data_IF_913458898492
#
_entry.id   IF_913458898492
#
_cell.length_a   1.000
_cell.length_b   1.000
_cell.length_c   1.000
_cell.angle_alpha   90.00
_cell.angle_beta   90.00
_cell.angle_gamma   90.00
#
_symmetry.space_group_name_H-M   'P 1'
#
loop_
_entity.id
_entity.type
_entity.pdbx_description
1 polymer ?
#
# COMPACT_ATOMS: atom_id res chain seq x y z
N UNK A 1 4.59 -18.01 19.66
CA UNK A 1 5.19 -16.50 18.96
C UNK A 1 5.81 -16.88 17.73
N UNK A 2 5.67 -15.91 16.62
CA UNK A 2 6.07 -16.10 15.13
C UNK A 2 7.69 -15.26 15.48
N UNK A 3 8.70 -16.88 14.69
CA UNK A 3 9.92 -16.60 14.73
C UNK A 3 10.56 -16.78 13.35
N UNK A 4 9.63 -16.11 12.32
CA UNK A 4 10.25 -16.03 11.04
C UNK A 4 9.79 -14.73 10.69
N UNK A 5 10.87 -13.71 10.24
CA UNK A 5 10.03 -12.75 9.61
C UNK A 5 9.53 -12.01 8.34
N UNK A 6 9.40 -13.99 7.46
CA UNK A 6 8.92 -13.61 6.49
C UNK A 6 7.18 -14.15 6.21
N UNK A 7 7.20 -15.14 7.46
CA UNK A 7 5.99 -15.41 8.11
C UNK A 7 5.39 -14.53 8.50
N UNK A 8 6.23 -13.31 9.49
CA UNK A 8 5.19 -12.19 10.11
C UNK A 8 4.75 -11.05 8.93
N UNK A 9 5.49 -11.07 8.00
CA UNK A 9 4.89 -10.16 6.74
C UNK A 9 4.54 -10.22 6.08
N UNK A 10 4.17 -11.76 5.91
CA UNK A 10 2.74 -12.09 5.33
C UNK A 10 1.55 -12.49 5.86
N UNK A 11 1.54 -12.40 7.02
CA UNK A 11 0.48 -12.52 7.95
C UNK A 11 0.25 -11.02 8.07
N UNK A 12 0.73 -10.44 8.22
CA UNK A 12 0.54 -8.34 7.97
C UNK A 12 -0.08 -8.09 6.86
N UNK A 13 0.31 -8.51 5.87
CA UNK A 13 -0.12 -8.62 4.46
C UNK A 13 -0.97 -9.00 4.30
N UNK A 14 -2.02 -10.45 4.78
CA UNK A 14 -3.05 -11.13 5.04
C UNK A 14 -4.39 -10.10 5.75
N UNK A 15 -3.37 -9.95 7.17
CA UNK A 15 -4.04 -8.80 7.79
C UNK A 15 -5.00 -7.84 7.11
N UNK A 16 -4.17 -6.83 6.39
CA UNK A 16 -4.24 -5.68 5.86
C UNK A 16 -5.21 -6.42 4.77
N UNK A 17 -5.44 -7.53 4.04
CA UNK A 17 -5.99 -7.82 3.45
C UNK A 17 -7.37 -7.47 3.60
N UNK A 18 -7.22 -8.68 5.30
CA UNK A 18 -8.99 -8.50 5.32
C UNK A 18 -9.23 -7.53 5.62
N UNK A 19 -8.26 -6.54 6.79
CA UNK A 19 -9.16 -5.17 7.36
C UNK A 19 -9.80 -4.41 6.27
N UNK A 20 -9.00 -4.65 4.44
CA UNK A 20 -9.86 -3.65 3.99
C UNK A 20 -11.03 -4.21 3.18
N UNK A 21 -10.92 -5.21 3.03
CA UNK A 21 -11.78 -6.26 2.55
C UNK A 21 -13.25 -5.97 3.45
N UNK A 22 -13.39 -6.32 4.85
CA UNK A 22 -14.31 -6.33 5.74
C UNK A 22 -14.78 -4.32 5.72
N UNK A 23 -13.68 -3.53 5.73
CA UNK A 23 -14.31 -2.43 5.89
C UNK A 23 -15.11 -2.19 4.58
N UNK A 24 -14.46 -2.67 3.43
CA UNK A 24 -15.76 -2.50 2.00
C UNK A 24 -16.91 -3.37 1.99
N UNK A 25 -16.94 -4.42 2.33
CA UNK A 25 -18.05 -4.95 2.76
C UNK A 25 -19.23 -4.56 3.55
N UNK A 26 -18.78 -4.09 5.11
CA UNK A 26 -19.47 -3.38 5.73
C UNK A 26 -19.84 -2.14 5.32
N UNK A 27 -19.58 -1.68 4.24
CA UNK A 27 -19.90 -0.36 3.80
C UNK A 27 -20.88 -0.31 2.22
N UNK A 28 -21.41 -1.72 2.35
CA UNK A 28 -22.27 -1.65 0.59
C UNK A 28 -21.08 -1.82 0.01
N UNK A 29 -20.18 -2.26 -0.46
CA UNK A 29 -18.83 -2.51 -1.48
C UNK A 29 -18.82 -0.94 -1.96
N UNK A 30 -18.56 -0.25 -1.15
CA UNK A 30 -18.61 1.48 -1.44
C UNK A 30 -16.62 2.00 -0.41
N UNK A 31 -16.48 2.64 -1.43
CA UNK A 31 -15.13 3.00 -1.30
C UNK A 31 -15.51 4.38 -0.08
N UNK A 32 -15.32 4.16 1.20
CA UNK A 32 -15.71 5.23 2.12
C UNK A 32 -13.98 6.20 2.38
N UNK A 33 -13.14 6.19 1.70
CA UNK A 33 -11.81 6.77 1.92
C UNK A 33 -10.67 5.81 3.55
N UNK A 34 -11.60 5.08 3.78
CA UNK A 34 -10.02 4.16 4.49
C UNK A 34 -9.18 3.17 3.70
N UNK A 35 -8.00 4.08 4.10
CA UNK A 35 -6.49 3.47 3.35
C UNK A 35 -5.71 2.72 4.40
N UNK A 36 -5.39 1.80 4.68
CA UNK A 36 -4.19 1.49 5.45
C UNK A 36 -2.90 1.59 4.56
N UNK A 37 -1.69 2.80 4.78
CA UNK A 37 -0.42 3.34 4.19
C UNK A 37 -0.06 2.20 3.93
N UNK A 38 0.83 1.63 5.25
CA UNK A 38 1.48 0.72 5.16
C UNK A 38 1.39 -0.20 6.41
N UNK A 39 1.56 -1.84 6.41
CA UNK A 39 1.42 -2.54 7.68
C UNK A 39 2.54 -3.76 7.34
N UNK A 40 3.12 -3.06 8.22
CA UNK A 40 5.05 -4.19 7.71
C UNK A 40 5.95 -4.06 9.19
N UNK A 41 6.34 -4.51 9.90
CA UNK A 41 7.72 -4.87 10.74
C UNK A 41 8.87 -4.04 9.82
N UNK A 42 9.16 -3.97 8.53
CA UNK A 42 9.89 -3.76 7.88
C UNK A 42 10.20 -2.93 7.06
N UNK A 43 9.09 -2.27 6.68
CA UNK A 43 8.62 -0.94 5.53
C UNK A 43 7.37 0.07 6.17
N UNK A 44 7.77 1.32 6.28
CA UNK A 44 6.78 2.37 6.79
C UNK A 44 6.41 3.55 5.63
N UNK A 45 5.68 3.78 5.33
CA UNK A 45 5.23 4.99 4.26
C UNK A 45 4.81 6.20 4.78
N UNK A 46 5.28 7.60 4.76
CA UNK A 46 4.85 8.31 4.86
C UNK A 46 4.62 9.12 3.75
N UNK A 47 3.25 9.83 3.52
CA UNK A 47 3.06 10.08 2.21
C UNK A 47 1.48 10.77 2.88
N UNK A 48 1.38 11.92 1.93
CA UNK A 48 0.45 13.30 1.98
C UNK A 48 0.42 13.97 0.77
N UNK A 49 -0.73 14.93 0.95
CA UNK A 49 -1.05 15.79 0.04
C UNK A 49 -0.36 17.44 0.19
N UNK A 50 0.92 17.31 0.31
CA UNK A 50 1.37 18.34 0.37
C UNK A 50 2.83 18.43 -0.36
N UNK A 51 3.37 20.08 -0.28
CA UNK A 51 4.23 19.90 -1.03
C UNK A 51 5.93 19.05 -0.72
N UNK A 52 6.44 18.90 -1.50
CA UNK A 52 7.54 17.97 -1.00
C UNK A 52 8.72 17.83 0.27
N UNK A 53 9.00 19.68 0.04
CA UNK A 53 9.39 20.49 0.99
C UNK A 53 8.91 20.14 2.41
N UNK A 54 7.49 20.42 2.40
CA UNK A 54 7.16 20.26 4.14
C UNK A 54 6.94 19.10 4.77
N UNK A 55 7.47 17.54 4.32
CA UNK A 55 7.11 16.19 4.31
C UNK A 55 8.13 16.40 5.82
N UNK A 56 9.18 16.66 5.97
CA UNK A 56 9.58 17.05 7.59
C UNK A 56 8.81 17.75 8.61
N UNK A 57 8.46 19.14 7.93
CA UNK A 57 7.57 19.51 8.95
C UNK A 57 6.42 18.71 9.45
N UNK A 58 5.64 18.51 8.74
CA UNK A 58 4.45 17.91 8.69
C UNK A 58 4.43 16.59 9.36
N UNK A 59 5.59 15.88 9.05
CA UNK A 59 5.87 14.47 9.75
C UNK A 59 6.99 14.86 11.21
N UNK A 60 6.94 15.19 11.94
CA UNK A 60 8.14 15.41 13.19
C UNK A 60 9.05 13.88 13.47
N UNK A 61 8.18 13.04 13.03
CA UNK A 61 8.83 11.56 13.26
C UNK A 61 10.44 11.35 12.32
N UNK A 62 10.34 11.90 11.27
CA UNK A 62 11.26 12.17 9.96
C UNK A 62 12.11 12.82 10.82
N UNK A 63 12.25 13.64 11.88
CA UNK A 63 13.47 14.55 12.35
C UNK A 63 13.82 13.72 13.49
N UNK A 64 13.09 12.69 14.41
CA UNK A 64 13.32 12.14 15.48
C UNK A 64 15.01 11.63 14.90
N UNK A 65 15.82 11.37 16.04
CA UNK A 65 16.87 11.25 15.72
C UNK A 65 16.77 9.32 16.00
N UNK A 66 15.90 8.80 16.54
CA UNK A 66 15.36 7.29 16.60
C UNK A 66 15.20 6.85 15.22
N UNK A 67 14.60 7.46 14.43
CA UNK A 67 14.02 7.28 13.28
C UNK A 67 14.98 6.42 11.95
N UNK A 68 15.76 6.12 12.15
CA UNK A 68 16.99 5.57 11.02
C UNK A 68 16.62 4.28 10.27
N UNK A 69 17.03 4.26 9.09
CA UNK A 69 16.76 3.33 8.44
C UNK A 69 18.28 3.60 7.49
N UNK A 70 18.21 1.72 6.44
CA UNK A 70 19.08 1.75 5.54
C UNK A 70 18.81 2.15 4.25
N UNK A 71 17.36 2.42 3.66
CA UNK A 71 17.14 2.77 2.94
C UNK A 71 15.76 3.51 2.83
N UNK A 72 15.62 4.50 1.75
CA UNK A 72 14.65 5.49 1.55
C UNK A 72 14.04 5.67 0.34
N UNK A 73 13.00 5.68 -0.06
CA UNK A 73 12.05 6.05 -1.01
C UNK A 73 11.68 7.16 -1.42
N UNK A 74 11.23 8.03 -2.76
CA UNK A 74 10.51 9.34 -2.45
C UNK A 74 10.15 9.25 -3.37
N UNK A 75 9.08 10.20 -3.78
CA UNK A 75 8.12 10.39 -4.78
C UNK A 75 7.43 11.29 -4.45
N UNK A 76 7.47 12.33 -5.76
CA UNK A 76 6.41 13.24 -6.07
C UNK A 76 5.76 13.44 -7.49
N UNK A 77 4.47 13.15 -6.89
CA UNK A 77 3.15 13.31 -8.20
C UNK A 77 2.78 14.09 -8.57
N UNK A 78 3.00 14.13 -10.02
CA UNK A 78 2.18 15.11 -10.90
C UNK A 78 0.76 14.73 -11.49
N UNK A 79 -0.46 15.33 -11.05
CA UNK A 79 -1.47 15.02 -10.88
C UNK A 79 -2.36 15.31 -12.39
N UNK A 80 -3.52 15.10 -13.20
CA UNK A 80 -4.00 15.81 -14.07
C UNK A 80 -5.59 15.94 -13.31
N UNK A 81 -5.49 15.18 -12.58
CA UNK A 81 -6.68 15.04 -11.89
C UNK A 81 -6.61 16.33 -10.75
N UNK A 82 -8.03 17.13 -10.59
CA UNK A 82 -7.99 18.67 -9.99
C UNK A 82 -8.62 17.95 -8.18
N UNK A 83 -8.68 17.10 -8.20
CA UNK A 83 -9.55 16.56 -6.53
C UNK A 83 -8.34 15.67 -6.34
N UNK A 84 -8.01 16.30 -4.82
CA UNK A 84 -6.83 15.93 -4.43
C UNK A 84 -7.28 14.31 -3.63
N UNK A 85 -6.56 13.44 -3.94
CA UNK A 85 -6.54 12.13 -3.32
C UNK A 85 -5.43 11.63 -2.29
N UNK A 86 -5.90 11.39 -1.07
CA UNK A 86 -4.61 10.53 0.34
C UNK A 86 -4.09 9.67 -0.17
N UNK A 87 -4.73 8.49 -0.65
CA UNK A 87 -4.64 7.67 -0.61
C UNK A 87 -3.59 7.31 -2.35
N UNK A 88 -3.90 7.94 -3.47
CA UNK A 88 -3.00 7.73 -4.41
C UNK A 88 -2.09 8.54 -4.41
N UNK A 89 -1.37 9.00 -3.49
CA UNK A 89 -0.14 9.91 -3.34
C UNK A 89 0.73 8.38 -3.44
N UNK A 90 1.90 8.42 -3.47
CA UNK A 90 2.94 7.59 -3.69
C UNK A 90 3.92 7.80 -2.49
N UNK A 91 4.88 6.99 -1.99
CA UNK A 91 5.06 5.56 -2.33
C UNK A 91 3.67 5.14 -1.88
N UNK A 92 3.51 3.70 -2.54
CA UNK A 92 3.02 2.45 -2.67
C UNK A 92 3.64 1.35 -1.57
N UNK A 93 3.18 0.70 -1.31
CA UNK A 93 3.92 -0.64 -0.64
C UNK A 93 4.89 -1.14 -0.88
N UNK A 94 5.41 -1.64 -2.22
CA UNK A 94 6.47 -2.17 -2.44
C UNK A 94 7.19 -0.99 -3.92
N UNK A 95 6.35 0.10 -4.26
CA UNK A 95 6.51 0.66 -5.67
C UNK A 95 6.35 2.52 -5.51
N UNK A 96 7.08 3.32 -6.21
CA UNK A 96 6.62 4.48 -6.09
C UNK A 96 7.13 4.06 -8.20
N UNK A 97 6.37 4.96 -9.10
CA UNK A 97 6.19 4.86 -10.53
C UNK A 97 6.07 6.53 -10.66
N UNK A 98 7.49 6.55 -11.63
CA UNK A 98 6.73 8.08 -12.62
C UNK A 98 6.67 7.39 -13.99
N UNK A 99 5.74 7.61 -14.33
CA UNK A 99 5.04 7.75 -15.60
C UNK A 99 3.17 7.20 -15.66
N UNK A 100 2.75 6.70 -16.80
CA UNK A 100 1.80 6.11 -16.68
C UNK A 100 1.41 4.61 -17.42
N UNK A 101 1.08 3.96 -16.89
CA UNK A 101 0.65 2.90 -17.29
C UNK A 101 -0.90 1.92 -18.03
N UNK A 102 0.02 2.53 -19.68
CA UNK A 102 -1.18 2.60 -20.82
C UNK A 102 -2.43 1.55 -21.28
N UNK A 103 -1.47 0.53 -20.85
CA UNK A 103 -2.24 -0.77 -20.69
C UNK A 103 -3.00 -1.28 -19.51
N UNK A 104 -3.44 -0.22 -18.67
CA UNK A 104 -4.09 -0.67 -17.18
C UNK A 104 -4.90 -1.67 -17.19
N UNK A 105 -6.32 -1.37 -18.34
CA UNK A 105 -7.38 -2.05 -18.36
C UNK A 105 -6.90 -3.41 -18.63
N UNK A 106 -6.48 -4.16 -19.68
CA UNK A 106 -6.07 -4.95 -20.45
C UNK A 106 -5.09 -5.81 -18.92
N UNK A 107 -4.40 -4.92 -18.39
CA UNK A 107 -3.67 -6.04 -17.15
C UNK A 107 -4.37 -6.22 -16.22
N UNK A 108 -5.65 -5.34 -16.04
CA UNK A 108 -6.33 -5.33 -14.51
C UNK A 108 -7.06 -6.64 -15.37
N UNK A 109 -7.64 -7.12 -16.76
CA UNK A 109 -9.19 -8.00 -16.89
C UNK A 109 -8.04 -9.48 -17.40
N UNK A 110 -6.71 -9.55 -17.64
CA UNK A 110 -5.80 -10.31 -17.33
C UNK A 110 -5.73 -11.07 -15.91
N UNK A 111 -5.12 -9.75 -15.11
CA UNK A 111 -5.45 -10.23 -13.48
C UNK A 111 -6.62 -10.63 -13.25
N UNK A 112 -8.07 -10.69 -13.58
CA UNK A 112 -9.05 -11.00 -13.14
C UNK A 112 -9.51 -12.80 -13.71
N UNK A 113 -8.88 -12.89 -14.67
CA UNK A 113 -9.04 -14.38 -15.42
C UNK A 113 -8.22 -14.94 -14.82
N UNK A 114 -6.81 -14.71 -14.32
CA UNK A 114 -6.19 -15.51 -13.24
C UNK A 114 -6.41 -15.80 -12.03
N UNK A 115 -6.98 -14.59 -11.42
CA UNK A 115 -7.25 -15.02 -9.99
C UNK A 115 -8.02 -16.38 -9.81
N UNK A 116 -8.99 -17.24 -10.37
CA UNK A 116 -9.35 -18.41 -10.25
C UNK A 116 -8.23 -19.21 -10.24
N UNK A 117 -7.48 -19.16 -10.80
CA UNK A 117 -6.41 -19.87 -10.79
C UNK A 117 -4.64 -19.67 -10.11
N UNK A 118 -5.12 -18.85 -9.16
CA UNK A 118 -3.72 -18.63 -8.50
C UNK A 118 -3.64 -19.32 -7.37
N UNK A 119 -2.47 -19.72 -7.00
CA UNK A 119 -2.10 -21.03 -6.02
C UNK A 119 -0.69 -20.36 -5.59
N UNK A 120 -0.39 -20.21 -4.41
CA UNK A 120 0.97 -20.14 -3.47
C UNK A 120 1.09 -21.07 -2.48
N UNK A 121 2.02 -21.76 -1.88
CA UNK A 121 2.37 -22.32 -1.02
C UNK A 121 2.38 -21.58 0.20
N UNK A 122 2.92 -20.24 0.42
CA UNK A 122 2.85 -19.20 1.31
C UNK A 122 1.79 -18.73 2.23
N UNK A 123 0.73 -19.09 1.35
CA UNK A 123 -1.07 -18.60 1.27
C UNK A 123 -1.59 -19.30 1.71
N UNK A 124 -1.43 -20.71 0.95
CA UNK A 124 -2.30 -21.75 1.19
C UNK A 124 -3.85 -21.33 1.04
N UNK A 125 -4.79 -21.98 1.92
CA UNK A 125 -5.90 -21.58 1.69
C UNK A 125 -6.12 -20.08 2.24
N UNK A 126 -5.28 -19.40 2.38
CA UNK A 126 -5.57 -17.91 2.91
C UNK A 126 -5.75 -16.90 1.66
N UNK A 127 -5.54 -17.57 0.62
CA UNK A 127 -5.26 -16.84 -0.57
C UNK A 127 -6.38 -16.21 -1.70
N UNK A 128 -7.33 -16.72 -0.61
CA UNK A 128 -8.64 -16.08 -1.17
C UNK A 128 -9.78 -15.57 -0.14
N UNK A 129 -8.63 -15.05 0.96
CA UNK A 129 -9.23 -13.57 2.23
C UNK A 129 -8.31 -12.37 1.16
#
# INVERSE_FOLDING_TARGET
DITDDEEYEARLYLLRKVISGRIYAENDNKDIGAYCVSLSARTLVYKGMFLAYQVGAYYRDLSDPRFETALILVHQRFSTNTFPSWKLAHPYRMVAHNGEINTVRGNNNWMAARQASVDSELFGNNISK
#
